data_IF_532590752907
#
_entry.id   IF_532590752907
#
_cell.length_a   1.000
_cell.length_b   1.000
_cell.length_c   1.000
_cell.angle_alpha   90.00
_cell.angle_beta   90.00
_cell.angle_gamma   90.00
#
_symmetry.space_group_name_H-M   'P 1'
#
loop_
_entity.id
_entity.type
_entity.pdbx_description
1 polymer ?
#
# COMPACT_ATOMS: atom_id res chain seq x y z
N UNK A 1 18.64 2.65 -6.68
CA UNK A 1 17.34 1.64 -5.86
C UNK A 1 17.21 0.08 -6.12
N UNK A 2 16.82 -0.99 -5.42
CA UNK A 2 17.20 -2.08 -5.98
C UNK A 2 15.31 -2.47 -6.33
N UNK A 3 15.02 -2.72 -7.51
CA UNK A 3 14.08 -2.79 -8.30
C UNK A 3 12.75 -4.01 -7.19
N UNK A 4 11.60 -3.11 -7.42
CA UNK A 4 10.65 -4.35 -6.63
C UNK A 4 10.90 -5.71 -7.37
N UNK A 5 10.99 -6.63 -6.53
CA UNK A 5 10.38 -7.88 -7.36
C UNK A 5 9.51 -8.69 -7.96
N UNK A 6 9.26 -8.79 -9.18
CA UNK A 6 8.30 -9.77 -9.91
C UNK A 6 7.53 -10.60 -9.05
N UNK A 7 6.52 -10.94 -8.46
CA UNK A 7 5.72 -12.42 -8.39
C UNK A 7 6.23 -13.56 -9.04
N UNK A 8 6.28 -14.38 -8.62
CA UNK A 8 5.93 -15.92 -9.05
C UNK A 8 4.73 -15.94 -9.92
N UNK A 9 3.80 -15.98 -9.14
CA UNK A 9 2.46 -16.04 -9.55
C UNK A 9 1.26 -14.42 -10.42
N UNK A 10 2.44 -13.71 -10.57
CA UNK A 10 2.46 -12.02 -10.78
C UNK A 10 1.20 -11.84 -11.88
N UNK A 11 0.46 -13.05 -12.93
CA UNK A 11 -0.06 -12.99 -13.71
C UNK A 11 -1.23 -13.35 -13.30
N UNK A 12 -1.43 -14.11 -12.17
CA UNK A 12 -2.55 -14.54 -11.24
C UNK A 12 -3.18 -13.25 -10.15
N UNK A 13 -1.94 -12.92 -9.88
CA UNK A 13 -1.84 -11.31 -8.98
C UNK A 13 -2.80 -10.17 -10.17
N UNK A 14 -2.52 -10.19 -10.89
CA UNK A 14 -2.69 -9.03 -12.04
C UNK A 14 -4.11 -9.49 -12.45
N UNK A 15 -4.66 -11.01 -12.68
CA UNK A 15 -5.95 -11.35 -13.22
C UNK A 15 -6.90 -10.54 -11.80
N UNK A 16 -6.73 -11.44 -10.66
CA UNK A 16 -7.27 -10.97 -9.72
C UNK A 16 -7.65 -9.72 -9.07
N UNK A 17 -6.52 -8.81 -9.37
CA UNK A 17 -6.46 -7.31 -9.44
C UNK A 17 -7.66 -6.79 -10.78
N UNK A 18 -7.85 -7.38 -12.01
CA UNK A 18 -8.39 -6.83 -12.96
C UNK A 18 -10.00 -7.42 -13.06
N UNK A 19 -10.16 -8.20 -12.43
CA UNK A 19 -11.66 -8.89 -12.02
C UNK A 19 -12.44 -8.16 -10.82
N UNK A 20 -11.19 -7.63 -10.28
CA UNK A 20 -12.36 -6.65 -9.10
C UNK A 20 -13.11 -5.45 -9.69
N UNK A 21 -12.68 -5.60 -10.71
CA UNK A 21 -13.19 -3.80 -11.94
C UNK A 21 -12.76 -2.74 -11.29
N UNK A 22 -11.75 -2.77 -10.18
CA UNK A 22 -11.84 -1.32 -9.26
C UNK A 22 -10.67 -0.28 -9.51
N UNK A 23 -10.05 -0.98 -10.20
CA UNK A 23 -8.87 0.02 -10.58
C UNK A 23 -9.45 1.52 -11.85
N UNK A 24 -9.10 2.39 -11.51
CA UNK A 24 -9.57 3.92 -12.20
C UNK A 24 -11.07 4.32 -12.42
N UNK A 25 -11.52 3.67 -10.82
CA UNK A 25 -12.75 4.33 -10.69
C UNK A 25 -12.75 5.17 -9.60
N UNK A 26 -13.96 6.40 -9.25
CA UNK A 26 -13.99 7.23 -8.55
C UNK A 26 -13.81 6.73 -7.28
N UNK A 27 -13.27 7.83 -6.32
CA UNK A 27 -13.20 7.45 -4.69
C UNK A 27 -14.34 6.83 -4.19
N UNK A 28 -14.04 6.21 -3.25
CA UNK A 28 -15.18 5.51 -2.67
C UNK A 28 -15.26 5.08 -0.58
N UNK A 29 -16.21 6.01 -0.03
CA UNK A 29 -16.06 6.65 0.98
C UNK A 29 -15.59 5.22 2.07
N UNK A 30 -15.90 4.17 1.54
CA UNK A 30 -15.69 3.15 2.57
C UNK A 30 -14.36 2.89 2.64
N UNK A 31 -13.71 3.26 1.69
CA UNK A 31 -12.00 3.28 1.80
C UNK A 31 -11.06 4.54 2.62
N UNK A 32 -11.98 5.65 1.86
CA UNK A 32 -11.53 7.16 2.41
C UNK A 32 -11.43 7.01 4.40
N UNK A 33 -12.48 6.30 4.60
CA UNK A 33 -12.88 6.00 6.03
C UNK A 33 -11.38 5.35 6.84
N UNK A 34 -11.10 4.39 5.91
CA UNK A 34 -10.15 3.47 6.82
C UNK A 34 -8.62 4.40 6.60
N UNK A 35 -8.65 5.30 5.55
CA UNK A 35 -7.50 5.95 5.26
C UNK A 35 -7.06 7.39 6.18
N UNK A 36 -7.96 8.00 6.51
CA UNK A 36 -8.34 9.07 7.33
C UNK A 36 -8.48 8.44 8.66
N UNK A 37 -8.74 7.64 9.23
CA UNK A 37 -8.41 6.98 10.39
C UNK A 37 -7.46 6.59 10.64
N UNK A 38 -6.62 6.02 9.75
CA UNK A 38 -5.26 5.54 9.85
C UNK A 38 -4.07 6.48 9.93
N UNK A 39 -4.51 7.74 9.48
CA UNK A 39 -3.91 8.82 9.44
C UNK A 39 -4.16 10.04 10.82
N UNK A 40 -5.19 10.36 11.25
CA UNK A 40 -5.33 10.76 12.53
C UNK A 40 -5.02 9.77 13.77
N UNK A 41 -5.15 8.00 13.29
CA UNK A 41 -4.65 7.12 15.05
C UNK A 41 -3.03 6.94 15.09
N UNK A 42 -2.41 7.25 14.13
CA UNK A 42 -0.99 7.19 13.46
C UNK A 42 -0.63 8.51 13.70
N UNK A 43 -1.01 9.72 13.72
CA UNK A 43 -0.50 11.25 13.13
C UNK A 43 0.96 10.97 11.60
N UNK A 44 0.06 10.28 10.92
CA UNK A 44 0.60 9.74 9.35
C UNK A 44 0.03 10.82 8.73
N UNK A 45 1.09 11.91 7.62
CA UNK A 45 1.18 12.37 7.09
C UNK A 45 0.37 12.33 5.70
N UNK A 46 0.75 10.67 5.46
CA UNK A 46 0.35 10.20 4.32
C UNK A 46 -0.59 8.54 4.53
N UNK A 47 -1.66 8.34 4.41
CA UNK A 47 -2.06 6.97 3.93
C UNK A 47 -2.83 7.04 3.17
N UNK A 48 -2.42 5.35 2.64
CA UNK A 48 -3.08 4.94 1.01
C UNK A 48 -3.38 3.54 1.34
N UNK A 49 -4.62 3.48 0.26
CA UNK A 49 -5.13 2.28 -0.07
C UNK A 49 -4.27 2.34 -1.85
N UNK A 50 -3.49 1.02 -1.72
CA UNK A 50 -2.72 1.42 -2.86
C UNK A 50 -2.72 -0.32 -3.88
N UNK A 51 -3.13 0.01 -4.63
CA UNK A 51 -3.22 -1.22 -5.69
C UNK A 51 -2.23 -1.14 -6.75
N UNK A 52 -1.39 -2.16 -6.56
CA UNK A 52 -0.34 -2.49 -7.58
C UNK A 52 -0.48 -3.32 -9.38
N UNK A 53 -0.38 -2.57 -10.18
CA UNK A 53 -0.84 -2.77 -11.61
C UNK A 53 0.35 -3.57 -12.64
N UNK A 54 0.02 -4.14 -13.09
CA UNK A 54 1.70 -4.57 -14.37
C UNK A 54 2.47 -3.17 -14.18
N UNK A 55 2.49 -2.41 -14.56
CA UNK A 55 3.18 -0.87 -14.75
C UNK A 55 3.18 0.50 -13.45
N UNK A 56 2.27 0.27 -12.58
CA UNK A 56 1.84 1.45 -11.84
C UNK A 56 1.22 1.22 -10.64
N UNK A 57 1.15 2.09 -9.76
CA UNK A 57 0.67 2.11 -8.37
C UNK A 57 0.24 2.55 -8.48
N UNK A 58 -1.64 2.25 -8.16
CA UNK A 58 -3.61 3.26 -8.21
C UNK A 58 -4.09 3.71 -6.85
N UNK A 59 -4.05 4.53 -6.70
CA UNK A 59 -4.66 4.90 -5.17
C UNK A 59 -6.29 4.57 -5.07
N UNK A 60 -6.63 4.14 -4.28
CA UNK A 60 -8.13 3.52 -4.43
C UNK A 60 -8.38 4.62 -3.29
N UNK A 61 -7.72 4.89 -2.45
CA UNK A 61 -7.94 6.16 -1.05
C UNK A 61 -6.72 6.74 -0.76
N UNK A 62 -6.53 8.04 -0.40
CA UNK A 62 -5.61 8.45 -0.03
C UNK A 62 -5.56 9.62 0.88
N UNK A 63 -4.53 10.26 1.70
CA UNK A 63 -4.71 11.36 2.23
C UNK A 63 -3.10 11.73 2.33
N UNK A 64 -3.07 13.43 2.21
CA UNK A 64 -1.56 13.69 2.44
C UNK A 64 -1.13 13.43 1.06
N UNK A 65 -1.41 13.22 -0.45
CA UNK A 65 -1.03 13.06 -1.81
C UNK A 65 -2.05 13.26 -2.43
N UNK A 66 -1.61 14.56 -3.39
CA UNK A 66 -2.23 14.90 -4.55
C UNK A 66 -2.68 13.94 -5.71
N UNK A 67 -1.35 13.61 -6.04
CA UNK A 67 -1.14 12.42 -7.07
C UNK A 67 -2.16 10.89 -6.78
N UNK A 68 -2.89 10.63 -7.94
CA UNK A 68 -3.89 9.43 -7.56
C UNK A 68 -3.02 8.08 -8.02
N UNK A 69 -1.58 8.38 -9.02
CA UNK A 69 -0.97 6.69 -9.28
C UNK A 69 0.45 6.79 -9.37
N UNK A 70 1.61 6.59 -9.28
CA UNK A 70 2.61 6.41 -9.48
C UNK A 70 3.55 5.50 -10.47
N UNK A 71 4.51 5.11 -11.17
CA UNK A 71 5.48 4.18 -11.47
C UNK A 71 5.46 3.29 -10.42
N UNK A 72 5.35 2.10 -11.07
CA UNK A 72 5.65 0.72 -10.05
C UNK A 72 7.13 0.80 -9.52
N UNK A 73 8.20 0.67 -10.54
CA UNK A 73 9.50 0.58 -10.22
C UNK A 73 9.79 2.23 -9.33
N UNK A 74 9.06 2.71 -9.12
CA UNK A 74 9.40 3.27 -7.81
C UNK A 74 8.85 3.57 -6.67
N UNK A 75 7.66 3.25 -6.53
CA UNK A 75 6.69 2.22 -5.05
C UNK A 75 7.47 1.26 -4.30
N UNK A 76 7.20 1.81 -2.94
CA UNK A 76 7.44 0.95 -1.92
C UNK A 76 6.30 -0.29 -1.76
N UNK A 77 5.02 -0.31 -2.30
CA UNK A 77 4.37 -1.30 -2.47
C UNK A 77 4.86 -2.83 -3.22
N UNK A 78 5.29 -2.12 -4.57
CA UNK A 78 6.18 -3.22 -5.15
C UNK A 78 6.59 -4.17 -4.54
N UNK A 79 7.63 -3.62 -3.18
CA UNK A 79 8.08 -4.67 -2.52
C UNK A 79 7.05 -5.66 -1.33
N UNK A 80 6.18 -5.11 -1.26
CA UNK A 80 5.38 -5.26 -0.38
C UNK A 80 4.06 -7.06 -1.50
N UNK A 81 4.08 -6.38 -2.40
CA UNK A 81 3.43 -7.46 -2.73
C UNK A 81 3.96 -9.00 -3.23
N UNK A 82 5.22 -9.25 -2.93
CA UNK A 82 6.00 -10.63 -2.49
C UNK A 82 5.78 -10.68 -1.71
N UNK A 83 5.25 -10.82 -0.51
CA UNK A 83 5.35 -11.24 0.83
C UNK A 83 4.00 -10.81 1.67
N UNK A 84 3.41 -12.20 2.35
CA UNK A 84 2.05 -11.81 3.33
C UNK A 84 2.39 -11.02 4.46
N UNK A 85 3.42 -10.51 4.84
CA UNK A 85 4.10 -9.67 6.29
C UNK A 85 3.76 -8.21 5.98
N UNK A 86 3.34 -7.26 7.16
CA UNK A 86 3.80 -6.41 7.17
C UNK A 86 5.22 -5.94 6.82
N UNK A 87 5.71 -5.19 6.02
CA UNK A 87 7.23 -4.32 5.51
C UNK A 87 6.80 -2.90 6.69
N UNK A 88 7.90 -2.95 7.48
CA UNK A 88 7.95 -1.81 8.00
C UNK A 88 9.38 -1.38 7.83
N UNK A 89 9.73 -0.23 7.30
CA UNK A 89 11.06 0.40 6.97
C UNK A 89 11.29 2.11 7.56
N UNK A 90 11.88 1.91 9.09
CA UNK A 90 11.80 2.64 10.13
C UNK A 90 12.70 4.41 9.73
N UNK A 91 13.83 3.90 8.84
CA UNK A 91 14.35 4.84 7.75
C UNK A 91 14.67 4.58 6.79
N UNK A 92 14.03 5.23 5.42
CA UNK A 92 14.27 4.54 4.17
C UNK A 92 15.62 5.35 3.44
N UNK A 93 16.36 5.95 4.41
CA UNK A 93 17.44 6.30 3.78
C UNK A 93 18.72 5.34 4.16
N UNK A 94 18.44 4.62 5.55
CA UNK A 94 19.13 3.63 5.93
C UNK A 94 18.78 2.03 5.66
N UNK A 95 17.70 2.20 4.26
CA UNK A 95 17.67 0.85 3.92
C UNK A 95 18.29 0.43 2.34
N UNK A 96 18.87 -0.38 2.18
CA UNK A 96 19.63 -0.74 0.90
C UNK A 96 18.80 -0.79 -0.11
N UNK A 97 17.49 -1.24 0.14
CA UNK A 97 16.63 -1.38 -1.27
C UNK A 97 15.95 0.10 -1.51
N UNK A 98 15.84 0.92 -0.46
CA UNK A 98 15.27 2.52 -1.22
C UNK A 98 15.89 3.86 -0.57
N UNK A 99 17.30 3.58 -0.05
CA UNK A 99 18.24 4.61 -0.27
C UNK A 99 18.19 5.50 -1.04
N UNK A 100 18.23 5.05 -2.21
CA UNK A 100 18.76 5.76 -3.56
C UNK A 100 17.29 5.90 -3.94
N UNK A 101 15.86 5.47 -3.85
CA UNK A 101 14.68 5.94 -4.32
C UNK A 101 14.90 7.29 -4.87
N UNK A 102 14.08 8.05 -5.38
CA UNK A 102 13.65 9.28 -6.18
C UNK A 102 12.73 9.78 -4.89
N UNK A 103 11.85 9.05 -4.55
CA UNK A 103 10.82 9.21 -3.64
C UNK A 103 11.36 9.27 -2.19
N UNK A 104 12.63 9.28 -2.04
CA UNK A 104 13.74 9.03 -0.55
C UNK A 104 14.44 9.98 -0.65
N UNK A 105 15.48 10.37 -1.56
CA UNK A 105 16.04 11.54 -2.57
C UNK A 105 15.84 13.03 -2.66
N UNK A 106 15.31 12.92 -3.41
CA UNK A 106 14.01 13.65 -3.83
C UNK A 106 12.29 14.31 -3.06
N UNK A 107 11.24 14.59 -3.84
CA UNK A 107 10.55 14.66 -2.96
C UNK A 107 9.21 13.61 -3.33
N UNK A 108 8.56 13.04 -2.15
CA UNK A 108 8.24 13.30 -1.32
C UNK A 108 9.51 13.33 0.12
N UNK A 109 10.18 13.07 0.02
CA UNK A 109 11.15 13.20 0.84
C UNK A 109 11.08 11.87 1.96
N UNK A 110 10.72 10.52 1.38
CA UNK A 110 9.92 9.28 2.39
C UNK A 110 10.88 9.11 3.45
N UNK A 111 10.80 8.98 4.53
CA UNK A 111 11.74 8.40 5.61
C UNK A 111 11.09 7.49 6.26
N UNK A 112 10.25 6.92 6.38
CA UNK A 112 9.06 5.75 7.53
C UNK A 112 8.20 5.29 5.96
N UNK A 113 8.10 4.19 6.10
CA UNK A 113 6.85 3.27 5.63
C UNK A 113 6.65 1.92 6.22
N UNK A 114 5.33 1.97 6.47
CA UNK A 114 4.58 0.68 6.91
C UNK A 114 3.28 0.28 5.46
N UNK A 115 3.98 -0.87 5.34
CA UNK A 115 2.94 -1.39 4.22
C UNK A 115 2.38 -2.42 4.80
N UNK A 116 0.64 -2.68 4.98
CA UNK A 116 0.02 -4.13 4.95
C UNK A 116 -0.70 -4.35 4.13
N UNK A 117 -0.22 -6.16 3.12
CA UNK A 117 -0.09 -6.53 2.24
C UNK A 117 -1.86 -6.84 2.21
N UNK A 118 -2.61 -6.28 0.98
CA UNK A 118 -3.74 -6.79 1.14
C UNK A 118 -4.29 -7.79 -0.06
N UNK A 119 -4.28 -9.09 1.05
CA UNK A 119 -4.05 -10.68 0.50
C UNK A 119 -5.96 -10.84 0.09
N UNK A 120 -6.09 -11.37 -1.11
CA UNK A 120 -7.41 -11.66 -1.07
C UNK A 120 -7.83 -13.03 -0.67
N UNK A 121 -8.68 -14.00 -0.60
CA UNK A 121 -9.22 -14.93 -0.09
C UNK A 121 -8.76 -16.23 -1.27
N UNK A 122 -8.55 -15.85 -2.69
CA UNK A 122 -7.57 -16.34 -3.46
C UNK A 122 -6.31 -16.89 -3.30
N UNK A 123 -5.52 -15.90 -2.11
CA UNK A 123 -4.27 -15.52 -1.83
C UNK A 123 -3.16 -14.47 -3.04
N UNK A 124 -3.88 -14.52 -3.59
CA UNK A 124 -3.06 -13.19 -4.43
C UNK A 124 -3.28 -11.75 -3.45
N UNK A 125 -2.05 -11.07 -3.55
CA UNK A 125 -1.62 -10.30 -3.30
C UNK A 125 -1.73 -8.49 -3.86
N UNK A 126 -3.24 -8.19 -4.05
CA UNK A 126 -3.36 -7.17 -4.77
C UNK A 126 -2.80 -5.24 -4.76
N UNK A 127 -1.94 -5.30 -3.51
CA UNK A 127 -1.66 -3.99 -3.15
C UNK A 127 -1.70 -4.19 -1.46
N UNK A 128 -1.44 -2.97 -0.70
CA UNK A 128 -1.12 -2.48 0.23
C UNK A 128 -2.57 -1.35 0.93
N UNK A 129 -2.14 -1.56 2.46
CA UNK A 129 -2.69 -0.11 3.25
C UNK A 129 -1.29 0.10 3.42
N UNK A 130 -1.16 1.29 3.47
CA UNK A 130 0.64 1.60 3.71
C UNK A 130 0.67 3.16 4.57
N UNK A 131 1.52 3.51 5.42
CA UNK A 131 1.56 4.54 5.94
C UNK A 131 2.65 5.11 5.82
N UNK A 132 3.14 6.16 5.40
CA UNK A 132 4.09 7.03 5.32
C UNK A 132 4.63 8.35 5.59
N UNK A 133 5.63 8.55 5.88
CA UNK A 133 6.09 9.68 6.79
C UNK A 133 7.26 10.38 6.36
N UNK A 134 7.92 12.10 6.27
CA UNK A 134 8.95 12.46 6.10
C UNK A 134 9.94 12.38 7.39
N UNK A 135 9.42 11.63 7.83
CA UNK A 135 10.31 11.59 9.66
C UNK A 135 10.42 10.13 9.77
N UNK A 136 11.57 9.50 10.40
CA UNK A 136 11.92 7.80 10.69
C UNK A 136 10.81 8.11 12.04
N UNK A 137 9.81 6.33 12.02
CA UNK A 137 9.18 6.17 13.30
C UNK A 137 9.98 4.35 13.06
N UNK A 138 8.99 4.12 14.15
CA UNK A 138 8.95 2.65 14.65
C UNK A 138 7.34 2.29 14.99
N UNK A 139 6.66 1.00 14.59
CA UNK A 139 5.70 0.67 15.06
C UNK A 139 5.70 -0.39 16.10
N UNK A 140 5.00 -0.52 17.23
CA UNK A 140 5.26 -1.34 18.51
C UNK A 140 4.32 -2.21 18.00
N UNK A 141 4.05 -3.43 18.90
CA UNK A 141 3.53 -4.52 18.63
C UNK A 141 1.67 -3.70 18.72
N UNK A 142 1.27 -2.98 19.36
CA UNK A 142 -0.12 -2.33 19.08
C UNK A 142 -0.51 -1.83 17.84
N UNK A 143 0.65 -1.15 17.55
CA UNK A 143 0.10 -0.56 16.21
C UNK A 143 0.42 -1.29 15.08
N UNK A 144 1.50 -2.33 15.02
CA UNK A 144 1.36 -3.56 14.53
C UNK A 144 -0.07 -4.08 14.22
N UNK A 145 -0.62 -4.53 15.20
CA UNK A 145 -1.88 -5.11 15.21
C UNK A 145 -3.29 -4.20 14.90
N UNK A 146 -3.54 -2.98 15.35
CA UNK A 146 -3.94 -1.71 14.50
C UNK A 146 -4.47 -1.81 13.12
N UNK A 147 -2.75 -1.63 12.84
CA UNK A 147 -2.71 -1.80 11.38
C UNK A 147 -2.95 -3.22 10.41
N UNK A 148 -2.44 -3.77 11.27
CA UNK A 148 -3.15 -5.50 10.89
C UNK A 148 -4.74 -5.57 10.64
N UNK A 149 -5.86 -4.94 11.68
CA UNK A 149 -6.91 -4.78 11.82
C UNK A 149 -7.58 -4.19 10.93
N UNK A 150 -6.93 -3.39 10.16
CA UNK A 150 -7.22 -2.09 9.41
C UNK A 150 -6.76 -2.68 8.22
N UNK A 151 -6.25 -3.37 7.52
CA UNK A 151 -5.69 -4.04 6.31
C UNK A 151 -6.84 -5.16 6.45
N UNK A 152 -7.17 -5.93 7.25
CA UNK A 152 -8.55 -6.72 7.40
C UNK A 152 -9.85 -5.92 6.49
N UNK A 153 -9.92 -5.18 7.18
CA UNK A 153 -11.48 -3.80 6.74
C UNK A 153 -11.42 -3.62 5.53
N UNK A 154 -10.09 -2.90 4.77
CA UNK A 154 -9.77 -2.90 3.53
C UNK A 154 -9.96 -4.24 2.37
N UNK A 155 -9.78 -5.27 3.29
CA UNK A 155 -9.71 -6.86 2.46
C UNK A 155 -11.05 -7.28 2.44
N UNK A 156 -11.81 -6.88 3.42
CA UNK A 156 -12.88 -6.82 3.73
C UNK A 156 -14.18 -6.02 2.77
N UNK A 157 -14.06 -4.91 2.34
CA UNK A 157 -14.56 -3.75 1.10
C UNK A 157 -14.36 -4.26 0.03
N UNK A 158 -12.86 -4.83 -0.42
CA UNK A 158 -12.89 -4.98 -1.58
C UNK A 158 -13.28 -6.40 -1.95
N UNK A 159 -13.31 -7.25 -1.01
CA UNK A 159 -14.03 -8.51 -1.17
C UNK A 159 -15.79 -8.32 -1.50
N UNK A 160 -16.51 -7.60 -0.59
CA UNK A 160 -17.66 -7.11 -0.76
C UNK A 160 -18.22 -6.83 -2.34
N UNK A 161 -17.60 -6.82 -3.32
CA UNK A 161 -17.88 -6.34 -4.11
C UNK A 161 -18.36 -7.31 -5.27
N UNK A 162 -17.55 -8.46 -5.00
CA UNK A 162 -17.90 -9.50 -6.30
C UNK A 162 -19.16 -9.89 -5.64
N UNK A 163 -19.74 -10.03 -4.48
CA UNK A 163 -21.36 -10.62 -4.47
C UNK A 163 -22.58 -9.90 -5.36
N UNK A 164 -22.30 -8.77 -5.78
CA UNK A 164 -23.33 -7.84 -6.38
C UNK A 164 -23.21 -7.96 -7.65
N UNK A 165 -22.44 -9.23 -8.32
CA UNK A 165 -22.42 -9.53 -10.24
C UNK A 165 -23.84 -10.50 -10.29
#
# INVERSE_FOLDING_TARGET
MIPAPIPTDEAQRLQALREMLILDTPPEERFDRVVRFAADEFDMPIVLVSLVDAKRQWFKARVGLDVCETERDLSFCGHVVVQPQILVVEDALQDERFQDNPLVTGAPHVRFYAGAPLQLPTGQIVGTLCMIDHQPRTLDAMDLAILGSLRELVVSELVSQEVTG
#
